data_IF_747118620853
#
_entry.id   IF_747118620853
#
_cell.length_a   1.000
_cell.length_b   1.000
_cell.length_c   1.000
_cell.angle_alpha   90.00
_cell.angle_beta   90.00
_cell.angle_gamma   90.00
#
_symmetry.space_group_name_H-M   'P 1'
#
loop_
_entity.id
_entity.type
_entity.pdbx_description
1 polymer ?
#
# COMPACT_ATOMS: atom_id res chain seq x y z
N UNK A 1 1.45 13.25 19.08
CA UNK A 1 2.40 13.47 17.65
C UNK A 1 3.37 13.75 17.92
N UNK A 2 4.28 13.10 16.39
CA UNK A 2 5.76 13.98 16.59
C UNK A 2 5.23 14.71 15.09
N UNK A 3 5.79 16.02 15.66
CA UNK A 3 5.93 16.39 14.29
C UNK A 3 7.32 16.64 13.54
N UNK A 4 6.98 16.66 12.04
CA UNK A 4 8.29 16.62 10.93
C UNK A 4 8.06 17.81 9.95
N UNK A 5 9.11 18.55 10.22
CA UNK A 5 9.08 19.89 9.09
C UNK A 5 9.89 19.38 7.82
N UNK A 6 9.20 19.52 6.33
CA UNK A 6 9.60 19.58 5.03
C UNK A 6 9.47 20.66 4.70
N UNK A 7 10.75 21.13 3.59
CA UNK A 7 10.95 22.51 3.14
C UNK A 7 10.56 21.74 2.10
N UNK A 8 9.78 22.46 1.00
CA UNK A 8 9.19 22.05 -0.59
C UNK A 8 9.36 22.86 -1.36
N UNK A 9 9.84 22.90 -2.31
CA UNK A 9 9.60 24.01 -3.57
C UNK A 9 8.15 24.87 -3.75
N UNK A 10 8.02 25.90 -3.96
CA UNK A 10 6.64 26.77 -4.11
C UNK A 10 5.72 25.76 -5.21
N UNK A 11 6.48 25.36 -6.02
CA UNK A 11 5.30 24.20 -7.24
C UNK A 11 5.20 22.96 -6.49
N UNK A 12 5.77 22.25 -5.77
CA UNK A 12 4.90 21.52 -5.08
C UNK A 12 4.42 21.66 -3.91
N UNK A 13 4.81 22.92 -3.25
CA UNK A 13 3.54 23.38 -2.02
C UNK A 13 2.59 23.86 -3.09
N UNK A 14 2.32 24.73 -3.58
CA UNK A 14 0.70 24.88 -4.31
C UNK A 14 0.14 23.73 -4.91
N UNK A 15 1.13 22.86 -5.55
CA UNK A 15 0.12 21.57 -5.56
C UNK A 15 -0.52 21.09 -4.67
N UNK A 16 0.28 20.59 -3.23
CA UNK A 16 -0.31 20.08 -2.29
C UNK A 16 -1.34 20.73 -1.54
N UNK A 17 -1.38 22.37 -1.87
CA UNK A 17 -2.49 23.44 -1.93
C UNK A 17 -3.86 23.07 -2.58
N UNK A 18 -3.59 22.63 -3.50
CA UNK A 18 -4.56 22.47 -4.56
C UNK A 18 -5.31 21.03 -4.17
N UNK A 19 -4.46 19.95 -4.14
CA UNK A 19 -5.50 18.91 -3.04
C UNK A 19 -5.60 18.49 -2.13
N UNK A 20 -5.68 20.08 -0.86
CA UNK A 20 -6.11 19.99 0.08
C UNK A 20 -7.39 21.00 -0.41
N UNK A 21 -7.82 21.45 -1.06
CA UNK A 21 -8.93 22.46 -1.77
C UNK A 21 -10.08 21.04 -2.24
N UNK A 22 -8.87 20.39 -3.32
CA UNK A 22 -10.07 19.81 -4.09
C UNK A 22 -10.24 18.12 -3.70
N UNK A 23 -9.68 17.75 -2.80
CA UNK A 23 -9.51 16.05 -2.49
C UNK A 23 -9.57 16.21 -0.70
N UNK A 24 -10.75 17.34 -0.45
CA UNK A 24 -11.44 16.81 0.87
C UNK A 24 -10.51 16.77 2.15
N UNK A 25 -9.01 17.01 1.98
CA UNK A 25 -8.38 16.97 2.77
C UNK A 25 -8.48 18.11 3.88
N UNK A 26 -8.12 18.11 5.15
CA UNK A 26 -8.50 19.24 6.16
C UNK A 26 -6.80 20.10 6.32
N UNK A 27 -6.20 19.22 5.72
CA UNK A 27 -4.54 19.76 6.28
C UNK A 27 -3.43 19.31 4.91
N UNK A 28 -2.43 20.32 4.88
CA UNK A 28 -1.32 19.86 4.10
C UNK A 28 -0.80 18.55 4.90
N UNK A 29 -0.42 18.78 5.97
CA UNK A 29 -0.13 17.49 7.02
C UNK A 29 -0.88 16.01 6.82
N UNK A 30 -2.51 16.40 6.98
CA UNK A 30 -2.98 15.33 6.24
C UNK A 30 -2.85 14.92 4.98
N UNK A 31 -2.82 15.67 4.00
CA UNK A 31 -2.48 14.94 2.45
C UNK A 31 -1.17 14.48 2.32
N UNK A 32 0.09 14.71 2.89
CA UNK A 32 1.38 14.38 3.18
C UNK A 32 1.07 12.86 3.93
N UNK A 33 0.91 12.68 5.11
CA UNK A 33 0.21 11.25 5.51
C UNK A 33 -0.55 10.43 4.96
N UNK A 34 -1.38 10.85 4.30
CA UNK A 34 -1.84 9.78 3.32
C UNK A 34 -0.82 9.45 2.20
N UNK A 35 -0.38 9.97 1.18
CA UNK A 35 0.55 10.28 0.38
C UNK A 35 1.73 8.56 0.51
N UNK A 36 2.25 9.25 2.24
CA UNK A 36 3.07 8.13 2.77
C UNK A 36 2.62 6.66 3.10
N UNK A 37 1.11 6.64 3.60
CA UNK A 37 0.83 5.24 3.67
C UNK A 37 0.47 4.27 2.19
N UNK A 38 -0.03 4.97 1.37
CA UNK A 38 -0.27 4.64 -0.01
C UNK A 38 1.34 4.39 -0.54
N UNK A 39 2.22 4.88 -0.24
CA UNK A 39 3.60 4.57 -0.86
C UNK A 39 3.92 3.32 -0.05
N UNK A 40 3.74 3.32 1.43
CA UNK A 40 3.95 2.38 2.22
C UNK A 40 3.52 1.00 1.53
N UNK A 41 2.21 0.87 1.54
CA UNK A 41 1.09 -0.32 0.85
C UNK A 41 1.87 -0.43 -0.30
N UNK A 42 1.94 0.39 -1.65
CA UNK A 42 2.91 0.51 -2.30
C UNK A 42 4.22 -0.96 -2.63
N UNK A 43 5.22 -0.30 -1.26
CA UNK A 43 6.12 -0.81 -1.20
C UNK A 43 5.97 -2.43 -0.75
N UNK A 44 4.94 -2.11 0.33
CA UNK A 44 4.53 -4.05 0.99
C UNK A 44 4.07 -4.45 0.11
N UNK A 45 3.63 -4.36 -1.15
CA UNK A 45 2.85 -5.26 -2.14
C UNK A 45 3.71 -5.47 -3.18
N UNK A 46 4.65 -4.97 -3.32
CA UNK A 46 5.89 -4.96 -4.64
C UNK A 46 6.56 -5.86 -3.88
N UNK A 47 7.30 -5.91 -2.46
CA UNK A 47 7.75 -7.11 -1.68
C UNK A 47 6.87 -8.14 -1.76
N UNK A 48 6.06 -8.12 -1.16
CA UNK A 48 5.24 -9.43 -1.38
C UNK A 48 5.12 -10.10 -3.30
N UNK A 49 4.74 -9.79 -4.24
CA UNK A 49 4.75 -9.86 -5.61
C UNK A 49 6.31 -10.55 -5.76
N UNK A 50 7.36 -10.06 -5.35
CA UNK A 50 8.48 -10.32 -5.19
C UNK A 50 8.82 -11.62 -4.71
N UNK A 51 8.75 -11.77 -3.66
CA UNK A 51 8.46 -12.68 -3.04
C UNK A 51 7.84 -14.39 -3.49
N UNK A 52 6.60 -13.88 -3.62
CA UNK A 52 5.75 -14.86 -4.65
C UNK A 52 6.45 -15.34 -5.91
N UNK A 53 6.93 -14.26 -6.47
CA UNK A 53 7.59 -14.65 -7.67
C UNK A 53 8.81 -15.25 -7.56
N UNK A 54 9.50 -15.34 -6.32
CA UNK A 54 10.96 -16.03 -6.24
C UNK A 54 10.46 -17.71 -5.46
N UNK A 55 9.43 -17.81 -4.87
CA UNK A 55 8.73 -18.66 -4.44
C UNK A 55 8.77 -20.24 -5.63
N UNK A 56 9.14 -21.54 -5.19
CA UNK A 56 9.17 -22.47 -5.92
C UNK A 56 7.60 -22.85 -6.42
N UNK A 57 6.81 -22.97 -7.64
CA UNK A 57 5.58 -23.35 -8.20
C UNK A 57 5.02 -24.20 -7.29
N UNK A 58 4.04 -24.47 -6.28
CA UNK A 58 3.67 -25.51 -5.93
C UNK A 58 2.75 -26.43 -6.31
N UNK A 59 1.83 -25.94 -7.63
CA UNK A 59 1.17 -26.92 -8.56
C UNK A 59 0.02 -25.94 -9.05
N UNK A 60 -0.88 -26.36 -9.91
CA UNK A 60 -1.83 -26.20 -10.04
C UNK A 60 -2.87 -25.48 -9.24
N UNK A 61 -3.82 -24.15 -9.15
CA UNK A 61 -4.32 -23.63 -8.17
C UNK A 61 -6.01 -24.67 -8.04
N UNK A 62 -6.21 -26.08 -8.73
CA UNK A 62 -7.34 -26.41 -9.02
C UNK A 62 -8.20 -27.10 -8.15
N UNK A 63 -9.20 -27.47 -8.28
CA UNK A 63 -10.37 -28.50 -7.49
C UNK A 63 -9.45 -29.41 -6.43
N UNK A 64 -8.97 -30.00 -6.76
CA UNK A 64 -8.19 -30.60 -5.90
C UNK A 64 -6.91 -30.33 -4.70
N UNK A 65 -6.92 -29.26 -5.17
CA UNK A 65 -5.31 -28.45 -4.26
C UNK A 65 -6.83 -27.73 -3.06
N UNK A 66 -7.80 -27.20 -3.77
CA UNK A 66 -8.71 -26.33 -2.71
C UNK A 66 -9.62 -27.59 -2.01
N UNK A 67 -9.70 -28.71 -2.47
CA UNK A 67 -10.53 -29.75 -1.18
C UNK A 67 -9.55 -30.45 -0.69
N UNK A 68 -8.73 -30.37 -0.83
CA UNK A 68 -6.98 -30.74 0.31
C UNK A 68 -6.65 -29.89 1.47
N UNK A 69 -6.64 -28.47 1.12
CA UNK A 69 -7.30 -26.92 1.92
C UNK A 69 -7.74 -27.68 2.94
N UNK A 70 -9.23 -27.57 2.71
CA UNK A 70 -10.63 -27.73 3.20
C UNK A 70 -10.67 -28.68 4.46
N UNK A 71 -10.05 -29.93 3.60
CA UNK A 71 -9.91 -30.62 4.97
C UNK A 71 -8.81 -30.75 5.57
N UNK A 72 -8.09 -30.00 5.57
CA UNK A 72 -6.84 -29.68 6.15
C UNK A 72 -7.31 -28.95 7.41
N UNK A 73 -8.29 -27.72 7.36
CA UNK A 73 -9.26 -27.09 7.99
C UNK A 73 -10.39 -27.63 9.09
N UNK A 74 -10.44 -28.82 8.58
CA UNK A 74 -11.51 -29.62 9.32
C UNK A 74 -11.03 -30.74 9.98
N UNK A 75 -9.83 -30.89 10.20
CA UNK A 75 -8.41 -31.91 11.27
C UNK A 75 -8.59 -31.08 12.47
#
# INVERSE_FOLDING_TARGET
MTTMNISLPSALRDFVEAQVEQGGYSSSSEYVRELIREDRKQAELRAALLEGAASPPVGVADKEFFDGLRERIRR
#
